data_IF_071572955033
#
_entry.id   IF_071572955033
#
_cell.length_a   1.000
_cell.length_b   1.000
_cell.length_c   1.000
_cell.angle_alpha   90.00
_cell.angle_beta   90.00
_cell.angle_gamma   90.00
#
_symmetry.space_group_name_H-M   'P 1'
#
loop_
_entity.id
_entity.type
_entity.pdbx_description
1 polymer ?
#
# COMPACT_ATOMS: atom_id res chain seq x y z
N UNK A 1 16.00 -17.27 13.30
CA UNK A 1 15.80 -16.18 13.76
C UNK A 1 14.17 -16.29 13.90
N UNK A 2 13.96 -16.02 14.96
CA UNK A 2 12.70 -15.67 15.47
C UNK A 2 11.31 -14.39 14.75
N UNK A 3 10.62 -15.12 14.25
CA UNK A 3 9.76 -14.02 13.14
C UNK A 3 9.18 -13.40 14.48
N UNK A 4 9.47 -11.61 14.82
CA UNK A 4 8.90 -10.69 15.04
C UNK A 4 7.36 -10.91 15.18
N UNK A 5 6.43 -10.91 15.91
CA UNK A 5 5.11 -11.55 16.07
C UNK A 5 4.75 -10.04 15.89
N UNK A 6 4.82 -9.11 16.67
CA UNK A 6 4.49 -7.69 16.30
C UNK A 6 4.40 -7.18 14.94
N UNK A 7 5.24 -7.15 13.76
CA UNK A 7 5.37 -6.96 12.77
C UNK A 7 4.08 -7.61 12.14
N UNK A 8 4.21 -8.48 12.39
CA UNK A 8 3.19 -9.36 11.56
C UNK A 8 1.93 -8.93 11.87
N UNK A 9 1.34 -8.90 13.26
CA UNK A 9 -0.12 -8.23 13.89
C UNK A 9 -0.35 -7.02 13.20
N UNK A 10 0.90 -6.12 13.23
CA UNK A 10 0.83 -4.44 12.92
C UNK A 10 0.55 -4.32 10.94
N UNK A 11 0.95 -5.54 10.54
CA UNK A 11 0.45 -5.85 9.05
C UNK A 11 -0.74 -6.21 8.38
N UNK A 12 -1.39 -7.24 9.45
CA UNK A 12 -2.83 -7.58 9.36
C UNK A 12 -3.74 -6.73 9.94
N UNK A 13 -3.14 -5.73 11.19
CA UNK A 13 -4.18 -4.82 11.56
C UNK A 13 -4.14 -2.59 10.34
N UNK A 14 -3.31 -2.95 9.75
CA UNK A 14 -2.89 -2.20 8.86
C UNK A 14 -3.65 -2.03 7.90
N UNK A 15 -4.14 -3.90 7.50
CA UNK A 15 -4.72 -4.14 5.85
C UNK A 15 -6.19 -3.98 6.69
N UNK A 16 -6.49 -4.22 7.82
CA UNK A 16 -8.06 -4.39 8.78
C UNK A 16 -8.51 -2.76 8.31
N UNK A 17 -7.77 -2.41 9.08
CA UNK A 17 -7.50 -0.47 9.08
C UNK A 17 -7.68 -0.02 7.57
N UNK A 18 -6.90 -0.32 6.35
CA UNK A 18 -7.57 -0.01 4.68
C UNK A 18 -8.82 -0.58 4.43
N UNK A 19 -8.91 -1.49 4.80
CA UNK A 19 -10.59 -2.18 4.15
C UNK A 19 -11.31 -1.77 5.05
N UNK A 20 -11.32 -1.28 6.43
CA UNK A 20 -12.76 -0.74 7.11
C UNK A 20 -12.64 0.87 6.83
N UNK A 21 -11.93 1.54 6.37
CA UNK A 21 -11.19 2.85 5.86
C UNK A 21 -12.43 3.21 4.73
N UNK A 22 -11.82 2.36 3.58
CA UNK A 22 -12.44 2.27 2.40
C UNK A 22 -13.89 2.15 2.51
N UNK A 23 -14.16 1.17 3.25
CA UNK A 23 -15.80 0.58 3.04
C UNK A 23 -16.58 1.67 3.87
N UNK A 24 -16.44 2.57 5.15
CA UNK A 24 -16.97 2.86 5.78
C UNK A 24 -16.95 4.54 4.63
N UNK A 25 -15.65 4.88 4.45
CA UNK A 25 -15.81 6.60 3.42
C UNK A 25 -16.24 6.00 1.98
N UNK A 26 -16.28 5.16 1.60
CA UNK A 26 -16.96 4.63 0.45
C UNK A 26 -18.28 4.78 0.22
N UNK A 27 -19.68 5.79 -0.75
CA UNK A 27 -20.77 5.99 -0.87
C UNK A 27 -20.70 5.69 -1.99
N UNK A 28 -21.63 4.61 -2.31
CA UNK A 28 -22.71 4.11 -3.51
C UNK A 28 -23.67 5.17 -3.64
N UNK A 29 -23.93 5.53 -4.96
CA UNK A 29 -25.48 6.20 -5.05
C UNK A 29 -25.62 5.91 -6.46
N UNK A 30 -26.50 5.39 -7.25
CA UNK A 30 -26.98 4.97 -8.19
C UNK A 30 -28.12 6.51 -8.46
N UNK A 31 -28.24 6.92 -9.67
CA UNK A 31 -29.62 7.67 -9.88
C UNK A 31 -29.69 7.64 -11.44
N UNK A 32 -30.89 7.38 -11.30
CA UNK A 32 -31.00 7.26 -13.81
C UNK A 32 -30.23 6.85 -14.35
N UNK A 33 -29.85 5.74 -14.02
CA UNK A 33 -28.76 4.65 -14.64
C UNK A 33 -27.57 4.81 -14.65
N UNK A 34 -27.34 5.65 -13.58
CA UNK A 34 -25.90 6.12 -13.61
C UNK A 34 -25.51 5.64 -12.05
N UNK A 35 -24.44 5.23 -12.00
CA UNK A 35 -23.42 4.65 -11.16
C UNK A 35 -22.28 5.89 -10.33
N UNK A 36 -22.38 6.55 -8.87
CA UNK A 36 -21.68 7.35 -8.70
C UNK A 36 -21.10 7.13 -7.35
N UNK A 37 -19.56 7.55 -6.94
CA UNK A 37 -18.70 6.68 -6.13
C UNK A 37 -18.91 8.20 -5.08
N UNK A 38 -19.03 8.81 -3.95
CA UNK A 38 -19.46 9.64 -3.47
C UNK A 38 -18.54 9.06 -2.05
N UNK A 39 -17.35 10.25 -1.58
CA UNK A 39 -16.26 9.98 -0.26
C UNK A 39 -17.25 10.56 0.91
N UNK A 40 -17.49 9.93 1.31
CA UNK A 40 -18.42 10.26 2.79
C UNK A 40 -17.65 11.81 3.52
N UNK A 41 -16.49 11.48 3.13
CA UNK A 41 -15.92 13.14 4.07
C UNK A 41 -16.13 14.49 3.31
N UNK A 42 -16.25 14.42 2.16
CA UNK A 42 -16.48 15.72 1.92
C UNK A 42 -18.07 16.24 2.37
N UNK A 43 -19.05 15.03 2.90
CA UNK A 43 -20.10 15.19 3.53
C UNK A 43 -19.82 15.28 5.27
N UNK A 44 -18.82 15.07 5.51
CA UNK A 44 -19.43 14.75 7.09
C UNK A 44 -17.75 15.72 7.46
N UNK A 45 -18.09 16.61 7.98
CA UNK A 45 -17.13 17.67 8.17
C UNK A 45 -16.17 17.17 9.33
N UNK A 46 -16.79 16.57 10.10
CA UNK A 46 -16.20 16.00 11.54
C UNK A 46 -15.16 14.56 11.33
N UNK A 47 -15.63 13.95 9.99
CA UNK A 47 -14.95 12.61 9.59
C UNK A 47 -13.35 12.68 9.45
N UNK A 48 -12.98 14.20 8.96
CA UNK A 48 -11.86 14.46 8.75
C UNK A 48 -10.52 13.89 9.87
N UNK A 49 -11.19 14.18 11.03
CA UNK A 49 -10.73 13.13 12.22
C UNK A 49 -10.27 11.88 12.32
N UNK A 50 -11.17 10.95 11.90
CA UNK A 50 -11.43 10.13 11.76
C UNK A 50 -10.06 9.19 10.87
N UNK A 51 -9.46 10.46 10.17
CA UNK A 51 -8.45 10.21 8.81
C UNK A 51 -7.56 9.79 9.79
N UNK A 52 -7.32 10.28 11.25
CA UNK A 52 -6.05 10.53 11.95
C UNK A 52 -5.90 8.46 12.69
N UNK A 53 -7.12 8.06 12.47
CA UNK A 53 -7.11 6.73 13.33
C UNK A 53 -7.13 5.81 11.60
N UNK A 54 -7.34 6.24 10.44
CA UNK A 54 -7.83 5.17 9.39
C UNK A 54 -6.35 5.28 8.33
N UNK A 55 -5.88 6.68 8.30
CA UNK A 55 -4.09 6.63 8.09
C UNK A 55 -3.23 5.65 8.43
N UNK A 56 -3.27 4.33 8.03
CA UNK A 56 -2.88 3.31 8.51
C UNK A 56 -1.19 2.67 8.01
N UNK A 57 -0.98 3.54 6.76
CA UNK A 57 0.03 3.72 5.47
C UNK A 57 1.67 3.71 6.27
N UNK A 58 1.12 4.66 7.02
CA UNK A 58 2.62 4.74 7.85
C UNK A 58 3.24 3.57 8.33
N UNK A 59 2.91 2.96 9.13
CA UNK A 59 2.51 1.50 9.81
C UNK A 59 3.21 0.50 8.73
N UNK A 60 2.62 0.55 7.26
CA UNK A 60 3.07 -0.78 6.56
C UNK A 60 4.68 0.00 6.12
N UNK A 61 4.83 1.17 6.28
CA UNK A 61 5.95 1.53 5.04
C UNK A 61 7.24 1.19 6.40
N UNK A 62 6.68 1.09 8.10
CA UNK A 62 7.82 0.84 9.11
C UNK A 62 7.66 -0.75 9.22
N UNK A 63 7.08 -1.18 8.86
CA UNK A 63 6.75 -2.80 9.27
C UNK A 63 7.49 -3.60 7.68
N UNK A 64 7.52 -2.78 6.47
CA UNK A 64 8.16 -3.18 5.49
C UNK A 64 9.74 -3.11 5.64
N UNK A 65 10.13 -1.64 6.20
CA UNK A 65 11.93 -1.87 6.56
C UNK A 65 12.22 -2.56 6.98
N UNK A 66 11.43 -3.00 8.36
CA UNK A 66 12.08 -4.05 9.20
C UNK A 66 12.03 -5.24 8.98
N UNK A 67 11.02 -5.53 8.20
CA UNK A 67 11.15 -7.00 7.27
C UNK A 67 11.88 -6.87 6.39
N UNK A 68 12.11 -5.72 5.44
CA UNK A 68 13.15 -5.68 4.62
C UNK A 68 14.70 -6.04 5.05
N UNK A 69 14.80 -5.03 6.25
CA UNK A 69 16.27 -5.33 6.79
C UNK A 69 16.59 -6.85 7.41
N UNK A 70 15.78 -7.45 7.97
CA UNK A 70 15.26 -8.48 8.72
C UNK A 70 16.08 -9.26 7.45
N UNK A 71 15.40 -9.26 6.37
CA UNK A 71 15.48 -10.29 5.11
C UNK A 71 16.97 -10.28 3.94
N UNK A 72 17.10 -8.84 3.91
CA UNK A 72 18.62 -8.32 3.45
C UNK A 72 19.68 -8.89 4.22
N UNK A 73 19.82 -8.24 5.48
CA UNK A 73 20.62 -8.82 6.37
C UNK A 73 21.20 -10.49 6.44
N UNK A 74 19.92 -11.32 6.24
CA UNK A 74 19.66 -12.43 6.27
C UNK A 74 20.83 -13.24 5.16
N UNK A 75 20.07 -12.70 3.79
CA UNK A 75 20.28 -12.57 2.77
C UNK A 75 21.70 -12.65 2.21
N UNK A 76 22.39 -11.62 2.83
CA UNK A 76 24.07 -10.72 2.94
C UNK A 76 24.78 -11.81 3.56
N UNK A 77 24.50 -12.73 4.98
CA UNK A 77 25.00 -13.35 5.68
C UNK A 77 24.99 -14.67 4.55
N UNK A 78 24.18 -15.46 3.59
CA UNK A 78 24.44 -16.41 2.71
C UNK A 78 25.44 -15.62 1.61
N UNK A 79 25.60 -14.86 1.79
CA UNK A 79 26.24 -14.71 0.41
C UNK A 79 25.48 -14.52 -0.85
N UNK A 80 24.19 -14.15 -0.90
CA UNK A 80 23.27 -14.24 -2.15
C UNK A 80 23.51 -12.48 -2.71
N UNK A 81 23.88 -12.65 -3.97
CA UNK A 81 23.47 -11.11 -4.50
C UNK A 81 22.56 -10.26 -4.66
N UNK A 82 22.45 -8.68 -4.33
CA UNK A 82 21.39 -7.87 -4.79
C UNK A 82 20.15 -8.53 -5.93
N UNK A 83 20.63 -8.83 -6.99
CA UNK A 83 19.58 -9.12 -7.97
C UNK A 83 18.73 -9.99 -7.34
N UNK A 84 19.14 -11.96 -7.13
CA UNK A 84 18.54 -12.68 -6.59
C UNK A 84 17.40 -11.82 -5.27
N UNK A 85 17.85 -11.24 -4.57
CA UNK A 85 17.33 -10.67 -3.27
C UNK A 85 15.83 -9.84 -3.64
N UNK A 86 16.07 -8.58 -4.93
CA UNK A 86 15.31 -7.40 -5.74
C UNK A 86 14.05 -8.69 -6.34
N UNK A 87 14.59 -9.37 -7.51
CA UNK A 87 13.80 -10.45 -8.21
C UNK A 87 13.23 -11.10 -7.32
N UNK A 88 13.02 -11.56 -6.28
CA UNK A 88 12.04 -12.77 -5.63
C UNK A 88 11.53 -12.28 -4.71
N UNK A 89 11.83 -10.67 -3.82
CA UNK A 89 10.85 -10.09 -3.47
C UNK A 89 9.55 -9.49 -3.93
N UNK A 90 10.27 -8.89 -5.60
CA UNK A 90 9.35 -8.10 -6.55
C UNK A 90 8.40 -9.20 -7.22
N UNK A 91 8.92 -9.95 -7.61
CA UNK A 91 7.85 -11.29 -8.47
C UNK A 91 7.03 -11.56 -7.55
N UNK A 92 7.46 -12.11 -5.98
CA UNK A 92 6.21 -12.72 -4.64
C UNK A 92 5.16 -11.82 -4.65
N UNK A 93 6.02 -10.25 -4.88
CA UNK A 93 4.61 -8.95 -4.81
C UNK A 93 4.19 -9.04 -6.00
N UNK A 94 4.56 -8.93 -7.09
CA UNK A 94 3.92 -9.20 -8.44
C UNK A 94 2.62 -10.31 -9.01
N UNK A 95 3.47 -11.66 -8.58
CA UNK A 95 2.46 -12.58 -8.93
C UNK A 95 0.91 -12.47 -8.62
N UNK A 96 0.34 -12.08 -6.84
CA UNK A 96 -1.05 -11.90 -6.81
C UNK A 96 -1.03 -10.40 -7.59
N UNK A 97 -0.33 -9.76 -7.96
CA UNK A 97 -0.75 -8.18 -8.56
C UNK A 97 -1.05 -8.36 -9.87
N UNK A 98 -0.55 -9.63 -10.59
CA UNK A 98 -0.62 -9.76 -11.98
C UNK A 98 -1.86 -10.42 -12.23
N UNK A 99 -2.33 -11.19 -11.15
CA UNK A 99 -3.64 -12.12 -10.84
C UNK A 99 -4.67 -11.07 -11.04
N UNK A 100 -4.73 -10.03 -10.51
CA UNK A 100 -5.71 -8.82 -10.30
C UNK A 100 -5.91 -8.06 -10.90
N UNK A 101 -4.69 -7.68 -11.65
CA UNK A 101 -4.80 -6.68 -12.86
C UNK A 101 -5.46 -7.90 -14.11
N UNK A 102 -4.79 -9.41 -14.59
CA UNK A 102 -5.37 -9.62 -15.48
C UNK A 102 -7.08 -10.05 -14.99
N UNK A 103 -7.26 -10.41 -13.90
CA UNK A 103 -8.99 -10.30 -14.02
C UNK A 103 -9.52 -9.24 -14.07
N UNK A 104 -8.96 -7.65 -13.61
CA UNK A 104 -9.33 -6.95 -13.69
C UNK A 104 -9.83 -6.41 -15.31
N UNK A 105 -8.91 -6.41 -16.36
CA UNK A 105 -8.98 -6.31 -17.59
C UNK A 105 -10.05 -6.93 -18.13
N UNK A 106 -10.04 -8.52 -17.71
CA UNK A 106 -11.21 -9.33 -18.26
C UNK A 106 -12.51 -9.22 -18.40
N UNK A 107 -12.66 -8.74 -16.81
CA UNK A 107 -14.34 -7.77 -16.66
C UNK A 107 -14.18 -6.75 -17.28
N UNK A 108 -13.35 -5.73 -17.42
CA UNK A 108 -13.36 -4.66 -18.44
C UNK A 108 -13.96 -4.85 -19.59
N UNK A 109 -13.24 -5.74 -20.19
CA UNK A 109 -13.27 -6.44 -21.31
C UNK A 109 -14.55 -6.84 -21.98
N UNK A 110 -14.81 -7.94 -20.90
CA UNK A 110 -15.75 -8.42 -20.88
C UNK A 110 -17.06 -7.53 -21.00
N UNK A 111 -17.22 -6.77 -20.10
CA UNK A 111 -18.09 -5.04 -19.79
C UNK A 111 -18.18 -4.48 -20.85
N UNK A 112 -17.44 -4.06 -21.62
CA UNK A 112 -17.56 -3.59 -23.04
C UNK A 112 -17.68 -4.40 -23.86
N UNK A 113 -17.88 -5.81 -23.97
CA UNK A 113 -18.73 -6.37 -25.04
C UNK A 113 -20.13 -6.63 -25.00
N UNK A 114 -20.43 -6.22 -23.79
CA UNK A 114 -21.40 -6.36 -23.60
C UNK A 114 -22.30 -5.00 -23.62
N UNK A 115 -21.36 -4.06 -23.78
CA UNK A 115 -22.07 -2.32 -23.83
C UNK A 115 -22.24 -1.60 -23.07
N UNK A 116 -21.54 -1.79 -21.83
CA UNK A 116 -21.70 -1.74 -20.53
C UNK A 116 -21.25 -0.33 -20.69
N UNK A 117 -21.62 1.00 -20.45
CA UNK A 117 -21.45 2.30 -20.09
C UNK A 117 -20.15 3.11 -19.89
N UNK A 118 -19.19 3.79 -20.35
CA UNK A 118 -17.93 3.91 -20.47
C UNK A 118 -17.36 4.83 -18.99
N UNK A 119 -18.85 5.81 -18.97
CA UNK A 119 -17.97 6.35 -17.72
C UNK A 119 -17.97 5.57 -16.59
N UNK A 120 -19.06 4.42 -16.37
CA UNK A 120 -19.10 3.32 -15.40
C UNK A 120 -17.98 2.69 -15.47
N UNK A 121 -17.33 2.01 -16.46
CA UNK A 121 -16.51 1.10 -16.34
C UNK A 121 -15.12 2.02 -15.77
N UNK A 122 -14.92 3.35 -16.59
CA UNK A 122 -13.80 3.89 -16.18
C UNK A 122 -13.94 4.33 -14.61
N UNK A 123 -14.99 4.57 -14.44
CA UNK A 123 -14.90 4.95 -12.39
C UNK A 123 -14.84 3.60 -11.91
N UNK A 124 -15.69 2.59 -12.06
CA UNK A 124 -15.83 1.35 -11.33
C UNK A 124 -13.64 1.26 -11.74
N UNK A 125 -13.59 0.88 -12.99
CA UNK A 125 -11.78 0.15 -13.06
C UNK A 125 -10.09 1.30 -12.47
N UNK A 126 -11.73 2.57 -12.29
CA UNK A 126 -10.56 3.61 -11.41
C UNK A 126 -10.53 3.35 -9.91
N UNK A 127 -12.07 2.70 -9.22
CA UNK A 127 -12.20 2.24 -7.75
C UNK A 127 -11.63 1.01 -7.44
N UNK A 128 -11.12 0.19 -8.59
CA UNK A 128 -10.43 -0.84 -8.23
C UNK A 128 -9.32 -0.36 -8.37
N UNK A 129 -8.49 -0.30 -8.99
CA UNK A 129 -7.18 0.33 -8.84
C UNK A 129 -6.33 1.16 -7.99
N UNK A 130 -7.56 1.85 -7.50
CA UNK A 130 -6.94 3.72 -6.90
C UNK A 130 -5.72 2.86 -5.59
N UNK A 131 -6.23 1.79 -4.88
CA UNK A 131 -5.41 1.33 -3.68
C UNK A 131 -3.99 0.69 -4.02
N UNK A 132 -3.83 0.56 -5.36
CA UNK A 132 -2.92 -0.19 -6.00
C UNK A 132 -1.34 1.13 -6.02
N UNK A 133 -1.88 2.38 -5.68
CA UNK A 133 -0.72 3.57 -5.53
C UNK A 133 0.46 2.34 -4.60
N UNK A 134 0.43 2.66 -3.73
CA UNK A 134 1.26 2.69 -2.63
C UNK A 134 2.62 1.22 -3.07
N UNK A 135 1.98 0.32 -4.56
CA UNK A 135 2.97 -0.75 -4.55
C UNK A 135 4.06 0.02 -5.61
N UNK A 136 4.00 0.62 -6.19
CA UNK A 136 5.13 1.46 -7.11
C UNK A 136 6.39 1.46 -5.92
N UNK A 137 5.76 2.20 -5.02
CA UNK A 137 6.86 3.25 -3.85
C UNK A 137 7.50 2.19 -3.47
N UNK A 138 6.41 0.99 -2.66
CA UNK A 138 7.13 0.04 -2.20
C UNK A 138 8.23 -0.83 -2.95
N UNK A 139 7.74 -0.92 -4.01
CA UNK A 139 9.03 -1.34 -5.28
C UNK A 139 10.15 -0.80 -5.21
N UNK A 140 9.95 0.03 -5.53
CA UNK A 140 11.21 1.59 -5.65
C UNK A 140 11.91 0.96 -3.88
N UNK A 141 11.65 1.12 -3.07
CA UNK A 141 11.78 0.82 -1.63
C UNK A 141 12.67 -0.24 -1.32
N UNK A 142 11.94 -1.55 -1.54
CA UNK A 142 12.39 -2.82 -1.72
C UNK A 142 14.48 -2.71 -2.44
N UNK A 143 14.04 -2.15 -3.94
CA UNK A 143 14.76 -2.31 -4.78
C UNK A 143 16.50 -1.04 -4.18
N UNK A 144 15.78 -0.58 -3.47
CA UNK A 144 16.55 0.63 -2.73
C UNK A 144 16.72 0.32 -0.98
N UNK A 145 16.48 -1.33 -0.82
CA UNK A 145 17.11 -1.09 0.21
C UNK A 145 18.28 -1.61 0.94
N UNK A 146 18.92 -2.16 -0.06
CA UNK A 146 20.44 -2.38 0.53
C UNK A 146 20.95 -1.12 0.75
N UNK A 147 21.04 -0.53 -0.22
CA UNK A 147 21.58 1.16 -0.20
C UNK A 147 21.61 1.83 0.97
N UNK A 148 20.13 2.36 1.08
CA UNK A 148 19.41 3.06 1.98
C UNK A 148 19.89 2.17 3.85
N UNK A 149 19.86 0.75 3.80
CA UNK A 149 19.98 0.17 4.80
C UNK A 149 21.70 0.39 5.00
N UNK A 150 22.55 0.08 4.07
CA UNK A 150 24.05 0.38 3.98
C UNK A 150 24.39 1.99 4.60
N UNK A 151 23.78 3.12 4.09
CA UNK A 151 23.19 4.16 4.82
C UNK A 151 23.01 4.37 6.20
N UNK A 152 22.11 3.25 6.36
CA UNK A 152 21.48 3.34 7.57
C UNK A 152 22.57 3.04 8.89
N UNK A 153 23.51 2.24 8.62
CA UNK A 153 24.01 1.41 9.19
C UNK A 153 25.56 2.42 9.32
N UNK A 154 25.39 3.40 8.35
CA UNK A 154 27.03 4.24 8.55
C UNK A 154 26.63 5.72 9.39
N UNK A 155 25.46 5.99 9.30
CA UNK A 155 24.94 7.41 9.74
C UNK A 155 24.00 7.15 10.77
N UNK A 156 23.05 6.30 10.11
CA UNK A 156 21.94 5.70 11.89
C UNK A 156 20.63 6.82 11.55
N UNK A 157 20.58 7.28 12.13
CA UNK A 157 18.77 8.67 12.60
C UNK A 157 19.64 9.45 11.72
N UNK A 158 20.41 10.42 10.99
CA UNK A 158 20.59 10.91 10.10
C UNK A 158 20.23 10.53 8.95
N UNK A 159 20.01 9.40 8.33
CA UNK A 159 19.48 9.40 7.25
C UNK A 159 17.94 9.27 7.41
N UNK A 160 17.47 9.04 7.78
CA UNK A 160 15.82 9.65 7.96
C UNK A 160 15.75 10.87 8.52
N UNK A 161 16.40 11.52 8.97
CA UNK A 161 16.61 13.44 8.92
C UNK A 161 17.18 13.92 7.90
N UNK A 162 17.85 13.76 7.34
CA UNK A 162 18.08 14.46 5.90
C UNK A 162 16.97 14.01 5.18
N UNK A 163 16.81 12.81 4.89
CA UNK A 163 15.53 12.89 3.83
C UNK A 163 14.05 13.53 4.49
N UNK A 164 14.01 13.85 5.66
CA UNK A 164 12.94 14.33 5.82
C UNK A 164 12.87 16.01 6.24
N UNK A 165 14.23 16.70 6.14
CA UNK A 165 14.57 18.09 5.69
C UNK A 165 14.54 18.43 4.24
N UNK A 166 14.80 17.15 3.41
CA UNK A 166 14.57 17.24 1.87
C UNK A 166 13.39 17.22 1.58
N UNK A 167 11.98 16.76 2.41
CA UNK A 167 10.56 16.42 2.00
C UNK A 167 10.04 18.03 2.54
N UNK A 168 10.97 18.89 3.60
CA UNK A 168 10.44 20.13 3.89
C UNK A 168 10.92 20.48 2.36
N UNK A 169 12.32 20.91 2.32
CA UNK A 169 12.34 21.29 1.11
C UNK A 169 11.31 20.97 -0.29
N UNK A 170 11.29 20.26 -0.31
CA UNK A 170 10.32 19.42 -1.53
C UNK A 170 8.79 20.16 -1.35
N UNK A 171 8.19 20.13 -0.13
CA UNK A 171 6.88 20.84 0.43
C UNK A 171 6.99 22.40 0.14
N UNK A 172 8.21 23.13 0.56
CA UNK A 172 8.26 24.30 0.48
C UNK A 172 8.22 24.92 -1.43
N UNK A 173 8.57 24.27 -1.90
CA UNK A 173 8.75 24.29 -3.55
C UNK A 173 7.73 23.74 -3.84
N UNK A 174 6.68 22.83 -3.68
CA UNK A 174 5.38 23.02 -3.64
C UNK A 174 4.36 24.27 -3.76
N UNK A 175 4.33 24.34 -2.47
CA UNK A 175 3.33 25.41 -1.98
C UNK A 175 4.06 27.28 -2.49
N UNK A 176 5.70 27.12 -2.47
CA UNK A 176 5.81 28.23 -2.78
C UNK A 176 6.00 28.80 -4.30
N UNK A 177 6.78 28.59 -4.90
CA UNK A 177 6.70 28.77 -6.57
C UNK A 177 5.94 27.72 -6.99
N UNK A 178 4.97 27.36 -6.84
CA UNK A 178 3.80 26.02 -6.77
C UNK A 178 4.38 25.36 -8.35
N UNK A 179 5.73 24.41 -7.91
CA UNK A 179 6.31 22.85 -9.01
C UNK A 179 5.53 22.12 -8.15
N UNK A 180 4.43 21.43 -8.69
CA UNK A 180 4.03 19.92 -8.32
C UNK A 180 4.42 18.95 -8.77
N UNK A 181 5.36 18.98 -9.78
CA UNK A 181 6.11 18.03 -10.24
C UNK A 181 7.21 17.38 -9.15
N UNK A 182 7.23 18.36 -8.62
CA UNK A 182 8.97 18.07 -7.69
C UNK A 182 7.83 17.25 -6.51
N UNK A 183 6.72 17.76 -6.39
CA UNK A 183 6.15 16.70 -5.18
C UNK A 183 6.07 15.73 -4.85
N UNK A 184 6.40 14.87 -6.48
CA UNK A 184 6.51 13.27 -6.72
C UNK A 184 7.62 12.66 -5.84
N UNK A 185 8.81 13.35 -5.37
CA UNK A 185 9.60 12.95 -4.88
C UNK A 185 9.32 12.65 -3.37
N UNK A 186 8.78 13.11 -2.86
CA UNK A 186 8.40 13.06 -1.54
C UNK A 186 7.56 11.26 -1.69
N UNK A 187 6.71 11.07 -2.36
CA UNK A 187 6.92 9.56 -2.16
C UNK A 187 8.07 8.45 -1.95
N UNK A 188 9.02 9.19 -2.12
CA UNK A 188 10.45 8.40 -2.11
C UNK A 188 11.20 8.73 -0.66
N UNK A 189 11.28 9.83 -0.03
CA UNK A 189 11.86 11.19 1.04
C UNK A 189 10.48 10.17 1.85
N UNK A 190 9.48 10.74 2.06
CA UNK A 190 8.22 10.49 3.23
C UNK A 190 8.32 9.37 3.97
N UNK A 191 7.63 8.69 2.79
CA UNK A 191 7.60 7.19 2.58
C UNK A 191 8.76 6.71 3.15
N UNK A 192 9.82 6.76 2.57
CA UNK A 192 11.43 6.08 3.06
C UNK A 192 12.01 6.68 4.21
N UNK A 193 11.31 7.47 5.22
CA UNK A 193 11.85 8.13 6.04
C UNK A 193 11.02 6.86 7.30
N UNK A 194 10.06 6.57 7.35
CA UNK A 194 9.25 5.41 7.63
C UNK A 194 9.71 4.27 7.50
N UNK A 195 10.49 4.09 6.24
CA UNK A 195 11.24 2.75 6.07
C UNK A 195 12.12 2.64 6.99
N UNK A 196 12.52 3.68 6.77
CA UNK A 196 14.18 4.06 7.75
C UNK A 196 13.48 4.21 9.05
N UNK A 197 12.20 4.34 10.17
CA UNK A 197 12.42 4.01 11.25
C UNK A 197 12.08 2.80 11.16
N UNK A 198 11.80 1.76 10.04
CA UNK A 198 12.01 0.38 10.11
C UNK A 198 13.02 -0.17 10.57
N UNK A 199 14.11 -0.10 9.56
CA UNK A 199 15.22 -0.18 10.19
C UNK A 199 15.74 0.11 11.23
N UNK A 200 15.68 1.49 11.71
CA UNK A 200 16.02 1.60 13.44
C UNK A 200 14.99 0.57 14.50
N UNK A 201 14.01 0.19 14.26
CA UNK A 201 13.63 -0.38 14.97
C UNK A 201 14.40 -2.06 14.71
N UNK A 202 14.89 -2.63 13.26
CA UNK A 202 15.38 -3.79 13.05
C UNK A 202 16.90 -3.74 14.60
N UNK A 203 17.53 -2.90 14.40
CA UNK A 203 18.73 -2.59 14.92
C UNK A 203 18.41 -2.34 16.39
N UNK A 204 17.11 -1.59 16.97
CA UNK A 204 17.25 -1.31 17.59
C UNK A 204 17.88 0.05 18.09
N UNK A 205 18.31 0.77 17.48
CA UNK A 205 18.55 2.44 17.31
C UNK A 205 17.54 3.11 17.93
N UNK A 206 16.46 3.13 17.38
CA UNK A 206 14.81 3.65 17.78
C UNK A 206 14.38 3.35 19.49
N UNK A 207 14.49 1.66 19.47
CA UNK A 207 13.92 0.99 20.76
C UNK A 207 14.88 0.75 21.91
N UNK A 208 16.40 0.67 22.02
CA UNK A 208 16.95 0.63 23.04
C UNK A 208 16.72 1.64 23.78
N UNK A 209 17.50 3.10 23.63
CA UNK A 209 17.21 4.21 24.37
C UNK A 209 15.43 4.67 24.30
N UNK A 210 14.53 3.67 25.06
CA UNK A 210 12.98 3.98 25.07
C UNK A 210 12.80 5.77 25.07
N UNK A 211 13.65 6.27 25.52
CA UNK A 211 13.35 7.79 25.60
C UNK A 211 13.34 8.48 24.34
N UNK A 212 13.77 7.70 23.29
CA UNK A 212 13.49 8.08 21.50
C UNK A 212 12.80 7.78 21.14
N UNK A 213 11.22 7.06 21.73
CA UNK A 213 10.10 6.32 21.07
C UNK A 213 9.64 7.61 21.68
N UNK A 214 9.53 7.84 23.19
CA UNK A 214 9.05 9.14 24.11
C UNK A 214 9.03 10.24 22.65
N UNK A 215 10.72 10.74 22.61
CA UNK A 215 10.48 11.94 21.60
C UNK A 215 9.93 11.65 20.02
N UNK A 216 10.06 11.03 19.65
CA UNK A 216 9.33 10.59 18.53
C UNK A 216 7.91 11.02 18.21
N UNK A 217 7.25 10.38 19.67
CA UNK A 217 5.68 10.73 19.93
C UNK A 217 5.48 12.10 19.88
N UNK A 218 6.75 12.66 20.77
CA UNK A 218 5.81 14.04 21.21
C UNK A 218 6.47 15.03 20.26
N UNK A 219 7.47 15.02 19.98
CA UNK A 219 8.65 15.82 18.35
C UNK A 219 7.08 15.55 17.59
N UNK A 220 6.86 14.37 16.78
CA UNK A 220 5.70 14.27 15.72
C UNK A 220 4.43 14.93 16.20
N UNK A 221 3.99 14.94 17.42
CA UNK A 221 2.42 15.47 17.83
C UNK A 221 2.66 17.24 17.44
N UNK A 222 3.34 17.54 18.39
CA UNK A 222 3.93 18.59 18.52
C UNK A 222 3.91 19.35 17.09
N UNK A 223 4.81 18.71 15.87
CA UNK A 223 4.84 19.33 14.55
C UNK A 223 3.98 18.95 13.93
N UNK A 224 3.20 18.17 13.80
CA UNK A 224 1.72 17.88 13.38
C UNK A 224 0.72 19.29 14.31
N UNK A 225 0.73 19.72 15.23
CA UNK A 225 -0.35 20.63 15.59
C UNK A 225 0.19 21.80 15.36
N UNK A 226 1.61 21.83 14.73
CA UNK A 226 2.13 23.05 14.74
C UNK A 226 1.85 23.37 13.02
N UNK A 227 1.87 22.28 12.35
CA UNK A 227 1.63 21.87 10.92
C UNK A 227 0.17 22.20 10.35
N UNK A 228 -0.63 21.96 11.34
CA UNK A 228 -2.29 21.88 11.38
C UNK A 228 -2.65 23.11 11.50
N UNK A 229 -2.30 23.64 12.54
CA UNK A 229 -2.84 25.16 13.68
C UNK A 229 -1.98 26.01 12.75
N UNK A 230 -0.76 26.54 12.69
CA UNK A 230 -0.47 27.32 12.10
C UNK A 230 0.01 27.48 10.81
N UNK A 231 0.16 26.02 9.75
CA UNK A 231 0.51 25.50 8.70
C UNK A 231 -0.63 25.70 7.25
N UNK A 232 0.03 25.07 6.23
CA UNK A 232 -0.99 24.86 5.27
C UNK A 232 -1.70 23.82 4.98
N UNK A 233 -1.23 22.79 6.24
CA UNK A 233 -2.01 21.28 5.79
C UNK A 233 -3.17 20.88 6.31
N UNK A 234 -4.16 20.51 5.94
CA UNK A 234 -5.14 20.48 6.20
C UNK A 234 -4.98 18.86 7.67
N UNK A 235 -6.28 18.61 8.59
CA UNK A 235 -6.00 17.50 9.81
C UNK A 235 -6.30 16.25 8.72
N UNK A 236 -6.83 16.55 7.67
CA UNK A 236 -7.29 15.15 7.02
C UNK A 236 -5.97 14.46 6.70
N UNK A 237 -5.37 13.23 6.81
CA UNK A 237 -4.12 12.37 6.41
C UNK A 237 -4.52 11.43 5.19
N UNK A 238 -5.45 10.94 4.96
CA UNK A 238 -5.93 10.35 3.64
C UNK A 238 -6.32 10.93 2.54
N UNK A 239 -6.47 11.91 2.57
CA UNK A 239 -6.54 13.35 1.47
C UNK A 239 -8.07 13.51 0.34
N UNK A 240 -8.87 13.68 0.93
CA UNK A 240 -10.45 13.83 -0.26
C UNK A 240 -10.93 14.84 -0.27
N UNK A 241 -10.35 15.65 -0.50
CA UNK A 241 -10.86 17.17 -0.71
C UNK A 241 -10.19 18.74 -0.76
N UNK A 242 -9.35 18.50 0.18
CA UNK A 242 -8.68 19.63 0.14
C UNK A 242 -7.70 20.33 -0.78
N UNK A 243 -7.36 21.33 -1.11
CA UNK A 243 -6.29 22.10 -2.01
C UNK A 243 -5.27 21.95 -1.70
N UNK A 244 -4.73 21.59 -0.49
CA UNK A 244 -3.23 20.83 -0.13
C UNK A 244 -3.76 19.48 0.73
N UNK A 245 -3.48 18.53 -0.25
CA UNK A 245 -3.55 17.25 0.35
C UNK A 245 -2.01 16.74 1.34
N UNK A 246 -2.59 15.54 1.82
CA UNK A 246 -1.22 15.25 2.99
C UNK A 246 -0.72 13.74 2.35
N UNK A 247 -1.43 13.00 1.31
CA UNK A 247 -1.06 11.81 1.01
C UNK A 247 -0.69 11.75 -0.34
N UNK A 248 -0.96 12.55 -1.23
CA UNK A 248 -1.02 12.86 -2.80
C UNK A 248 -0.56 14.21 -3.26
N UNK A 249 0.83 14.61 -3.02
CA UNK A 249 1.80 13.71 -2.80
C UNK A 249 2.21 13.52 -0.89
N UNK A 250 2.65 12.68 -0.69
CA UNK A 250 2.68 12.89 1.23
C UNK A 250 4.09 13.97 1.79
N UNK A 251 2.98 14.51 2.70
CA UNK A 251 3.93 15.76 3.25
C UNK A 251 4.35 15.58 4.25
N UNK A 252 5.03 16.76 4.53
CA UNK A 252 5.54 16.94 6.25
C UNK A 252 4.76 16.75 7.35
N UNK A 253 3.75 16.95 7.12
CA UNK A 253 1.97 16.69 8.38
C UNK A 253 1.70 15.50 8.20
N UNK A 254 2.10 14.68 7.14
CA UNK A 254 1.96 12.68 6.98
C UNK A 254 3.33 12.63 7.55
N UNK A 255 4.40 12.83 7.47
CA UNK A 255 5.48 12.45 8.25
C UNK A 255 5.42 12.85 9.53
N UNK A 256 5.00 14.02 10.13
CA UNK A 256 4.99 14.31 11.65
C UNK A 256 3.62 13.19 11.90
N UNK A 257 2.60 12.88 11.85
CA UNK A 257 1.68 12.28 12.15
C UNK A 257 2.66 10.82 12.53
N UNK A 258 2.87 10.48 11.08
CA UNK A 258 3.48 8.69 10.61
C UNK A 258 4.88 8.89 12.26
N UNK A 259 5.47 9.82 12.63
CA UNK A 259 6.57 9.88 13.58
C UNK A 259 5.69 9.82 15.04
N UNK A 260 4.47 10.39 15.35
CA UNK A 260 3.95 9.95 16.34
C UNK A 260 3.13 8.56 16.64
N UNK A 261 2.16 8.12 15.68
CA UNK A 261 2.39 7.06 15.32
C UNK A 261 3.12 5.98 15.29
N UNK A 262 4.26 5.71 15.05
CA UNK A 262 5.58 4.93 14.68
C UNK A 262 5.84 5.25 16.42
N UNK A 263 6.44 5.95 17.30
CA UNK A 263 6.99 5.83 18.19
C UNK A 263 5.88 5.53 19.71
N UNK A 264 4.48 5.75 19.49
CA UNK A 264 3.51 4.99 19.97
C UNK A 264 3.59 3.49 19.80
N UNK A 265 3.85 3.03 18.15
CA UNK A 265 3.65 1.39 18.18
C UNK A 265 4.70 0.99 18.72
N UNK A 266 5.50 1.51 18.84
CA UNK A 266 7.12 0.96 19.32
C UNK A 266 7.27 0.90 20.76
N UNK A 267 6.58 2.24 21.51
CA UNK A 267 6.05 2.06 22.73
C UNK A 267 5.49 0.94 23.51
N UNK A 268 3.95 0.42 22.75
CA UNK A 268 3.35 -0.77 23.01
C UNK A 268 4.07 -2.13 22.31
N UNK A 269 5.47 -1.86 21.32
CA UNK A 269 5.94 -2.91 21.12
C UNK A 269 6.16 -4.70 21.91
N UNK A 270 7.09 -4.29 23.21
CA UNK A 270 7.05 -4.91 24.04
C UNK A 270 5.68 -5.48 24.62
N UNK A 271 4.63 -5.04 24.64
CA UNK A 271 3.64 -5.43 25.21
C UNK A 271 2.42 -6.40 24.50
N UNK A 272 2.77 -6.22 22.97
CA UNK A 272 2.31 -6.58 21.55
C UNK A 272 3.07 -8.22 22.15
N UNK A 273 3.94 -7.94 22.10
CA UNK A 273 5.16 -9.42 21.75
C UNK A 273 4.34 -10.32 23.15
N UNK A 274 4.78 -9.66 24.49
CA UNK A 274 3.74 -10.78 25.67
C UNK A 274 2.34 -10.71 25.48
N UNK A 275 1.66 -10.19 24.73
CA UNK A 275 0.52 -10.50 24.29
C UNK A 275 0.43 -11.93 23.51
N UNK A 276 1.08 -11.63 22.20
CA UNK A 276 1.40 -12.85 21.13
C UNK A 276 1.78 -13.99 21.68
N UNK A 277 2.38 -14.08 22.89
CA UNK A 277 3.08 -14.91 23.48
C UNK A 277 2.09 -16.20 23.55
N UNK A 278 0.78 -16.05 23.53
CA UNK A 278 0.17 -17.27 23.83
C UNK A 278 -0.32 -17.89 22.23
N UNK A 279 0.14 -19.06 21.98
CA UNK A 279 0.34 -20.34 20.74
C UNK A 279 -1.17 -19.33 20.02
N UNK A 280 -2.11 -19.59 20.61
CA UNK A 280 -3.47 -19.92 19.29
C UNK A 280 -3.93 -18.38 19.20
N UNK A 281 -3.26 -17.40 19.32
CA UNK A 281 -3.23 -15.68 19.49
C UNK A 281 -2.26 -15.76 18.19
N UNK A 282 -0.66 -16.23 18.22
CA UNK A 282 0.06 -16.38 16.75
C UNK A 282 -0.46 -17.19 15.70
N UNK A 283 -0.87 -18.46 15.92
CA UNK A 283 -1.74 -18.93 15.40
C UNK A 283 -3.09 -18.47 14.09
N UNK A 284 -3.27 -17.50 15.23
CA UNK A 284 -4.16 -16.49 14.13
C UNK A 284 -3.86 -15.45 13.45
N UNK A 285 -2.86 -14.81 13.76
CA UNK A 285 -1.99 -13.81 13.15
C UNK A 285 -1.40 -14.33 12.15
N UNK A 286 -0.96 -15.60 12.11
CA UNK A 286 -0.14 -15.98 11.45
C UNK A 286 -0.53 -16.98 9.95
N UNK A 287 -1.94 -17.21 10.37
CA UNK A 287 -2.73 -17.16 9.70
C UNK A 287 -3.39 -16.10 8.55
N UNK A 288 -3.93 -14.94 9.77
CA UNK A 288 -4.65 -14.29 8.68
C UNK A 288 -3.25 -13.28 7.90
N UNK A 289 -2.10 -13.21 8.15
CA UNK A 289 -0.62 -12.77 7.35
C UNK A 289 -0.69 -13.27 6.23
N UNK A 290 -1.25 -14.77 5.98
CA UNK A 290 -1.10 -15.10 4.79
C UNK A 290 -1.98 -15.01 3.61
N UNK A 291 -3.11 -14.20 4.03
CA UNK A 291 -4.48 -13.81 3.55
C UNK A 291 -4.17 -12.22 3.13
N UNK A 292 -2.93 -11.83 4.01
CA UNK A 292 -2.83 -9.84 3.69
C UNK A 292 -2.98 -9.45 2.55
N UNK A 293 -1.92 -10.15 1.28
CA UNK A 293 -2.16 -9.33 0.22
C UNK A 293 -3.06 -9.51 -0.55
N UNK A 294 -4.21 -10.88 -0.30
CA UNK A 294 -5.04 -11.30 -1.20
C UNK A 294 -6.33 -10.50 -0.69
N UNK A 295 -6.12 -9.89 0.69
CA UNK A 295 -7.41 -9.24 1.34
C UNK A 295 -7.18 -7.90 0.26
N UNK A 296 -5.97 -7.54 0.59
CA UNK A 296 -5.59 -6.35 0.10
C UNK A 296 -6.11 -5.46 -1.24
N UNK A 297 -5.76 -6.77 -2.28
CA UNK A 297 -5.61 -6.43 -3.35
C UNK A 297 -7.10 -6.67 -3.90
N UNK A 298 -8.33 -7.54 -3.43
CA UNK A 298 -9.58 -7.55 -3.56
C UNK A 298 -10.16 -7.09 -3.19
N UNK A 299 -9.91 -6.14 -1.65
CA UNK A 299 -11.41 -5.61 -0.61
C UNK A 299 -11.91 -4.85 -1.30
N UNK A 300 -11.86 -4.07 -2.37
CA UNK A 300 -12.85 -3.49 -3.26
C UNK A 300 -13.94 -3.98 -4.42
N UNK A 301 -13.63 -5.35 -4.37
CA UNK A 301 -14.33 -6.04 -5.60
C UNK A 301 -15.73 -6.27 -4.69
N UNK A 302 -15.92 -6.16 -3.27
CA UNK A 302 -17.25 -6.39 -2.67
C UNK A 302 -17.99 -5.00 -2.92
N UNK A 303 -17.19 -4.18 -2.92
CA UNK A 303 -18.08 -2.88 -3.29
C UNK A 303 -18.73 -2.58 -4.83
N UNK A 304 -17.61 -2.83 -5.30
CA UNK A 304 -18.13 -3.07 -7.06
C UNK A 304 -19.53 -3.63 -7.12
N UNK A 305 -19.33 -4.97 -6.90
CA UNK A 305 -20.09 -6.38 -6.99
C UNK A 305 -21.35 -5.62 -6.52
N UNK A 306 -21.63 -5.19 -5.15
CA UNK A 306 -22.86 -4.95 -4.38
C UNK A 306 -23.44 -3.20 -5.41
N UNK A 307 -22.13 -2.36 -5.69
CA UNK A 307 -22.70 -1.86 -6.60
C UNK A 307 -23.59 -1.93 -8.08
N UNK A 308 -22.93 -2.67 -8.64
CA UNK A 308 -23.44 -2.90 -9.93
C UNK A 308 -24.79 -3.87 -10.04
N UNK A 309 -24.32 -4.72 -8.62
CA UNK A 309 -25.89 -5.68 -8.59
C UNK A 309 -27.04 -5.52 -7.52
N UNK A 310 -26.74 -4.54 -7.15
CA UNK A 310 -27.60 -4.49 -5.97
C UNK A 310 -28.33 -2.97 -6.04
N UNK A 311 -27.58 -1.74 -6.51
CA UNK A 311 -28.24 -0.46 -6.86
C UNK A 311 -29.37 -0.21 -7.55
N UNK A 312 -29.21 -0.87 -9.10
CA UNK A 312 -29.92 -0.89 -10.18
C UNK A 312 -31.17 -1.43 -9.58
N UNK A 313 -31.52 -2.59 -9.05
CA UNK A 313 -32.48 -3.24 -8.28
C UNK A 313 -33.49 -2.60 -7.42
N UNK A 314 -32.63 -1.12 -7.27
CA UNK A 314 -33.55 -0.30 -5.86
C UNK A 314 -33.59 -1.06 -4.24
N UNK A 315 -32.89 -2.77 -4.37
CA UNK A 315 -32.60 -3.18 -3.24
C UNK A 315 -32.17 -2.22 -2.20
N UNK A 316 -30.64 -1.48 -2.52
CA UNK A 316 -30.16 -1.30 -1.29
C UNK A 316 -30.58 0.54 -0.93
N UNK A 317 -31.16 0.71 0.33
CA UNK A 317 -31.25 1.92 0.57
C UNK A 317 -30.01 3.00 0.20
N UNK A 318 -30.33 4.04 0.47
CA UNK A 318 -29.89 5.16 -0.55
C UNK A 318 -29.68 6.52 0.21
N UNK A 319 -29.32 6.38 1.80
CA UNK A 319 -29.98 7.53 2.84
C UNK A 319 -28.60 8.80 2.57
N UNK A 320 -29.30 9.77 3.06
CA UNK A 320 -28.34 10.71 2.46
C UNK A 320 -26.97 10.63 3.82
N UNK A 321 -26.06 10.72 3.17
CA UNK A 321 -24.91 10.91 3.81
C UNK A 321 -24.71 11.51 4.76
N UNK A 322 -24.06 11.17 5.88
CA UNK A 322 -23.67 11.51 7.33
C UNK A 322 -25.17 11.45 8.27
N UNK A 323 -26.37 11.12 7.59
CA UNK A 323 -27.76 10.81 8.91
C UNK A 323 -27.96 9.65 9.65
N UNK A 324 -28.50 10.11 10.47
CA UNK A 324 -28.60 8.58 11.56
C UNK A 324 -28.99 7.59 10.89
N UNK A 325 -29.69 7.27 9.79
CA UNK A 325 -30.02 5.98 8.56
C UNK A 325 -28.80 5.47 8.18
N UNK A 326 -28.07 6.47 7.83
CA UNK A 326 -26.55 5.78 7.14
C UNK A 326 -25.63 5.49 7.87
N UNK A 327 -25.91 5.87 9.04
CA UNK A 327 -24.93 5.55 10.06
C UNK A 327 -25.59 3.86 10.40
N UNK A 328 -26.57 4.17 10.82
CA UNK A 328 -27.44 2.44 11.44
C UNK A 328 -27.47 1.56 10.28
N UNK A 329 -27.44 1.90 9.06
CA UNK A 329 -26.85 0.85 8.07
C UNK A 329 -25.62 0.67 8.06
N UNK A 330 -24.35 1.13 8.50
CA UNK A 330 -23.01 1.20 8.20
C UNK A 330 -22.70 -0.46 8.75
N UNK A 331 -22.93 -1.33 9.94
CA UNK A 331 -22.68 -2.71 10.46
C UNK A 331 -23.50 -3.22 9.51
N UNK A 332 -24.50 -3.61 8.67
CA UNK A 332 -24.65 -4.34 7.69
C UNK A 332 -24.38 -4.23 6.35
N UNK A 333 -23.70 -3.24 6.32
CA UNK A 333 -23.01 -2.55 4.89
C UNK A 333 -21.35 -3.45 5.07
N UNK A 334 -20.96 -3.10 6.63
CA UNK A 334 -19.74 -3.72 6.63
C UNK A 334 -19.64 -5.11 6.50
N UNK A 335 -20.87 -6.10 7.21
CA UNK A 335 -20.83 -7.78 7.40
C UNK A 335 -21.31 -7.79 6.36
N UNK A 336 -22.13 -7.39 5.17
CA UNK A 336 -21.99 -7.67 3.61
C UNK A 336 -20.86 -7.36 2.98
N UNK A 337 -20.32 -6.88 3.20
CA UNK A 337 -18.89 -6.90 2.24
C UNK A 337 -18.03 -7.46 2.91
N UNK A 338 -17.84 -8.05 4.05
CA UNK A 338 -17.30 -8.83 5.09
C UNK A 338 -17.62 -10.15 4.37
N UNK A 339 -18.78 -10.57 4.41
CA UNK A 339 -18.83 -11.96 3.97
C UNK A 339 -18.72 -12.37 2.72
N UNK A 340 -18.53 -11.50 1.55
CA UNK A 340 -18.16 -11.24 0.49
C UNK A 340 -16.79 -11.25 0.07
N UNK A 341 -16.41 -10.95 1.02
CA UNK A 341 -14.81 -10.64 1.00
C UNK A 341 -14.30 -11.82 1.36
N UNK A 342 -14.77 -12.59 1.70
CA UNK A 342 -13.94 -14.11 2.68
C UNK A 342 -14.32 -14.86 1.83
N UNK A 343 -15.68 -14.82 0.74
CA UNK A 343 -15.89 -16.34 -0.17
C UNK A 343 -14.70 -16.07 -1.37
N UNK A 344 -14.85 -14.36 -1.42
CA UNK A 344 -13.69 -14.27 -2.40
C UNK A 344 -11.88 -14.13 -2.27
N UNK A 345 -11.92 -14.33 -1.28
CA UNK A 345 -10.57 -14.62 -0.46
C UNK A 345 -10.38 -15.70 -0.59
N UNK A 346 -11.14 -16.35 0.19
CA UNK A 346 -11.40 -18.14 0.63
C UNK A 346 -10.90 -19.03 -1.53
N UNK A 347 -11.96 -18.55 -2.48
CA UNK A 347 -12.16 -18.65 -3.49
C UNK A 347 -10.06 -18.16 -4.80
N UNK A 348 -10.03 -17.22 -4.37
CA UNK A 348 -8.92 -16.53 -4.84
C UNK A 348 -7.75 -17.18 -4.47
N UNK A 349 -7.79 -17.53 -3.21
CA UNK A 349 -6.68 -18.30 -2.24
C UNK A 349 -6.33 -19.69 -3.21
N UNK A 350 -7.47 -20.40 -3.55
CA UNK A 350 -7.79 -21.88 -3.55
C UNK A 350 -6.73 -21.57 -5.14
N UNK A 351 -7.69 -20.79 -6.30
CA UNK A 351 -7.10 -20.50 -7.48
C UNK A 351 -5.47 -19.84 -7.89
N UNK A 352 -5.27 -19.31 -6.79
CA UNK A 352 -3.81 -18.85 -6.59
C UNK A 352 -2.73 -20.18 -6.16
N UNK A 353 -2.98 -21.41 -5.77
CA UNK A 353 -2.39 -22.47 -5.11
C UNK A 353 -1.05 -22.47 -6.14
N UNK A 354 -1.49 -22.71 -7.15
CA UNK A 354 -0.37 -23.66 -8.18
C UNK A 354 0.79 -21.78 -8.76
N UNK A 355 0.05 -20.95 -8.52
CA UNK A 355 1.47 -19.47 -8.48
C UNK A 355 2.50 -19.59 -7.28
N UNK A 356 2.23 -20.46 -6.10
CA UNK A 356 2.84 -20.28 -5.60
C UNK A 356 4.28 -21.47 -5.55
N UNK A 357 3.87 -22.60 -6.80
CA UNK A 357 5.10 -22.94 -7.51
C UNK A 357 6.03 -21.75 -8.72
N UNK A 358 4.61 -21.10 -8.90
CA UNK A 358 5.83 -20.43 -9.70
C UNK A 358 7.07 -19.93 -9.31
N UNK A 359 8.31 -20.00 -10.71
CA UNK A 359 9.38 -19.54 -9.97
C UNK A 359 9.93 -17.91 -9.28
N UNK A 360 10.93 -17.56 -8.77
CA UNK A 360 10.96 -16.39 -8.45
C UNK A 360 12.22 -15.87 -9.13
N UNK A 361 12.36 -16.04 -10.29
CA UNK A 361 13.06 -16.16 -11.39
C UNK A 361 13.73 -17.40 -12.40
N UNK A 362 14.23 -17.16 -13.45
CA UNK A 362 14.72 -18.59 -14.13
C UNK A 362 16.34 -18.53 -13.54
N UNK A 363 16.16 -19.73 -12.97
CA UNK A 363 17.63 -19.54 -12.24
C UNK A 363 18.72 -18.39 -11.63
N UNK A 364 20.18 -18.65 -12.04
CA UNK A 364 21.39 -17.34 -11.20
C UNK A 364 21.21 -16.34 -11.53
N UNK A 365 21.88 -15.21 -11.00
CA UNK A 365 22.26 -14.17 -11.56
C UNK A 365 23.25 -14.48 -12.25
N UNK A 366 23.21 -13.60 -13.66
CA UNK A 366 24.45 -13.44 -14.75
C UNK A 366 24.62 -11.83 -14.57
N UNK A 367 25.24 -11.91 -15.15
CA UNK A 367 26.33 -10.40 -15.47
C UNK A 367 25.52 -9.00 -16.25
N UNK A 368 24.21 -9.59 -16.84
CA UNK A 368 23.06 -8.43 -17.70
C UNK A 368 21.95 -8.18 -16.41
N UNK A 369 21.72 -9.52 -15.17
CA UNK A 369 20.77 -9.26 -14.75
C UNK A 369 20.20 -8.15 -13.80
N UNK A 370 21.23 -7.70 -13.06
CA UNK A 370 21.00 -6.45 -12.50
C UNK A 370 20.20 -5.15 -13.21
N UNK A 371 20.77 -4.71 -15.03
CA UNK A 371 20.33 -4.21 -15.46
C UNK A 371 19.00 -4.74 -16.22
N UNK A 372 18.59 -6.19 -16.33
CA UNK A 372 17.22 -6.39 -16.39
C UNK A 372 16.08 -6.09 -15.49
N UNK A 373 16.87 -6.38 -14.06
CA UNK A 373 16.08 -6.36 -12.97
C UNK A 373 15.96 -4.15 -13.03
N UNK A 374 16.53 -3.44 -13.18
CA UNK A 374 16.24 -2.12 -13.52
C UNK A 374 15.24 -1.72 -14.04
N UNK A 375 15.37 -2.12 -15.75
CA UNK A 375 14.25 -2.50 -16.64
C UNK A 375 13.17 -2.71 -16.51
N UNK A 376 13.16 -3.73 -15.50
CA UNK A 376 11.69 -4.72 -15.03
C UNK A 376 11.26 -3.54 -13.90
N UNK A 377 11.56 -2.99 -13.12
CA UNK A 377 11.53 -1.82 -12.30
C UNK A 377 11.01 -0.65 -12.93
N UNK A 378 12.21 -0.46 -13.88
CA UNK A 378 11.61 1.08 -14.93
C UNK A 378 10.31 0.64 -16.03
N UNK A 379 9.92 -0.13 -16.11
CA UNK A 379 8.77 -0.02 -16.66
C UNK A 379 7.14 -0.60 -15.58
N UNK A 380 7.72 -1.64 -14.53
CA UNK A 380 6.38 -1.81 -13.79
C UNK A 380 6.26 -0.31 -12.82
N UNK A 381 7.64 -0.30 -12.15
CA UNK A 381 6.83 1.08 -11.50
C UNK A 381 6.30 2.11 -12.13
N UNK A 382 6.07 2.82 -13.53
CA UNK A 382 5.41 3.79 -13.63
C UNK A 382 4.44 3.20 -14.38
N UNK A 383 4.36 1.76 -14.92
CA UNK A 383 3.12 1.04 -15.14
C UNK A 383 1.99 1.29 -14.42
N UNK A 384 2.05 0.27 -13.23
CA UNK A 384 1.69 0.67 -11.88
C UNK A 384 0.88 1.96 -10.88
N UNK A 385 1.99 3.23 -10.82
CA UNK A 385 1.10 4.46 -10.92
C UNK A 385 0.25 4.35 -11.30
N UNK A 386 0.43 4.40 -13.01
CA UNK A 386 -0.58 4.85 -14.05
C UNK A 386 -1.81 4.07 -14.13
N UNK A 387 -1.56 2.84 -13.83
CA UNK A 387 -2.92 2.33 -13.79
C UNK A 387 -3.64 2.46 -12.11
N UNK A 388 -2.93 3.06 -11.23
CA UNK A 388 -3.76 3.73 -9.89
C UNK A 388 -4.20 4.90 -10.43
N UNK A 389 -3.52 5.39 -10.71
CA UNK A 389 -4.00 6.99 -11.32
C UNK A 389 -5.09 6.90 -12.42
N UNK A 390 -5.35 5.62 -13.38
CA UNK A 390 -5.96 6.56 -14.73
C UNK A 390 -7.20 5.01 -14.47
N UNK A 391 -7.18 4.12 -13.70
CA UNK A 391 -8.02 3.02 -13.83
C UNK A 391 -7.49 1.35 -14.30
N UNK A 392 -8.12 0.62 -14.63
CA UNK A 392 -8.31 -0.57 -15.41
C UNK A 392 -9.26 0.23 -16.65
N UNK A 393 -9.81 1.20 -16.84
CA UNK A 393 -10.62 1.44 -17.86
C UNK A 393 -10.47 3.16 -18.45
N UNK A 394 -9.25 3.83 -18.44
CA UNK A 394 -9.48 5.21 -19.16
C UNK A 394 -10.15 5.41 -20.12
N UNK A 395 -10.93 6.00 -20.07
CA UNK A 395 -12.01 6.47 -21.06
C UNK A 395 -13.07 5.60 -21.41
N UNK A 396 -12.74 4.22 -20.69
CA UNK A 396 -13.55 2.70 -20.73
C UNK A 396 -13.23 2.77 -21.92
N UNK A 397 -11.42 2.51 -22.15
CA UNK A 397 -11.13 1.36 -22.94
C UNK A 397 -9.68 0.40 -22.01
N UNK A 398 -9.78 -0.68 -22.52
CA UNK A 398 -8.44 -1.13 -22.15
C UNK A 398 -7.16 -0.56 -22.91
N UNK A 399 -6.36 -0.58 -21.07
CA UNK A 399 -5.05 0.41 -22.11
C UNK A 399 -3.69 -0.61 -21.98
N UNK A 400 -4.23 -0.67 -23.24
CA UNK A 400 -3.16 -1.96 -23.68
C UNK A 400 -1.01 -1.56 -24.05
N UNK A 401 -1.64 -0.40 -24.23
CA UNK A 401 0.22 0.03 -23.83
C UNK A 401 0.66 -0.08 -22.78
N UNK A 402 -0.14 0.42 -21.56
CA UNK A 402 0.39 0.05 -20.06
C UNK A 402 0.36 -0.96 -20.10
N UNK A 403 -0.73 -2.17 -20.47
CA UNK A 403 -0.16 -3.39 -20.32
C UNK A 403 0.69 -4.13 -20.20
N UNK A 404 1.00 -3.51 -22.02
CA UNK A 404 2.34 -4.28 -22.47
C UNK A 404 3.07 -3.85 -21.93
N UNK A 405 3.65 -2.79 -21.35
CA UNK A 405 5.08 -2.48 -20.66
C UNK A 405 4.71 -3.16 -19.25
N UNK A 406 3.71 -2.76 -18.37
CA UNK A 406 3.62 -3.78 -17.53
C UNK A 406 4.28 -5.37 -17.72
N UNK A 407 3.70 -6.23 -18.72
CA UNK A 407 4.22 -7.33 -19.03
C UNK A 407 5.73 -7.35 -18.84
N UNK A 408 6.13 -6.50 -20.23
CA UNK A 408 7.45 -6.27 -20.82
C UNK A 408 8.20 -6.62 -19.36
N UNK A 409 7.99 -5.52 -18.75
CA UNK A 409 8.40 -5.57 -16.86
C UNK A 409 8.73 -7.07 -16.20
N UNK A 410 7.54 -7.72 -16.35
CA UNK A 410 7.43 -8.64 -15.91
C UNK A 410 8.18 -9.85 -16.56
N UNK A 411 8.26 -9.91 -17.78
CA UNK A 411 9.01 -10.54 -18.61
C UNK A 411 11.00 -10.29 -17.96
N UNK A 412 11.03 -8.95 -17.87
CA UNK A 412 12.39 -8.58 -17.81
C UNK A 412 12.67 -9.14 -16.22
N UNK A 413 12.02 -9.28 -15.54
CA UNK A 413 11.96 -9.81 -14.16
C UNK A 413 12.29 -10.64 -14.15
N UNK A 414 11.80 -11.61 -14.79
CA UNK A 414 11.52 -13.28 -14.98
C UNK A 414 12.98 -13.84 -15.26
N UNK A 415 13.42 -13.24 -16.75
CA UNK A 415 14.35 -13.79 -17.32
C UNK A 415 15.61 -13.07 -16.93
N UNK A 416 15.77 -11.97 -15.64
CA UNK A 416 16.80 -11.52 -14.98
C UNK A 416 17.66 -12.46 -14.36
N UNK A 417 17.04 -13.71 -14.49
CA UNK A 417 18.14 -15.11 -14.31
C UNK A 417 18.73 -15.43 -15.39
N UNK A 418 19.19 -16.75 -15.19
CA UNK A 418 20.15 -17.15 -16.21
C UNK A 418 19.52 -18.93 -15.50
N UNK A 419 18.89 -19.86 -16.68
CA UNK A 419 18.61 -20.66 -16.54
C UNK A 419 19.66 -21.61 -16.17
N UNK A 420 19.76 -22.90 -15.01
CA UNK A 420 20.85 -23.61 -15.09
C UNK A 420 21.09 -24.45 -16.12
N UNK A 421 21.92 -24.21 -16.92
CA UNK A 421 22.62 -24.91 -17.86
C UNK A 421 22.85 -26.38 -17.26
N UNK A 422 21.80 -27.43 -17.61
CA UNK A 422 21.58 -29.07 -17.18
C UNK A 422 23.19 -29.44 -17.21
N UNK A 423 23.61 -30.24 -16.32
CA UNK A 423 24.57 -30.71 -16.48
C UNK A 423 24.05 -32.21 -16.58
N UNK A 424 23.64 -32.40 -18.38
CA UNK A 424 23.54 -33.46 -18.93
C UNK A 424 24.65 -34.56 -18.60
N UNK A 425 24.18 -35.17 -17.75
CA UNK A 425 25.00 -36.23 -17.73
C UNK A 425 24.52 -37.56 -18.22
#
# INVERSE_FOLDING_TARGET
MERNRCADLLRVCAIGGVVLGHWLLASVTYRSGHLSGLDALQYVGWGRWLTLLLQVMPVFFVVGGYANAVSWTAHQQRGEGWTNWVRGRMLRLLWPTTVYVVVGEVVVTVARIADADKAALARAGWLATLHLWFLPVYLLLIALTPLLLAAHRRWGLAVPAVMAVAAVGVDALVLGPHLPLIGFANYLLVWGVMHQWGFAWQDGTLTRPRWRCGVLVAGGAVLLAALVVWGPFPIDMIGTGARVGNTTPPSIALLAFAATQTGLLLVVDPAVERLLARQWRWRLVSRLNRTVMTVYLWHMMPVIIVAVMLYPTGFMPQPTIGSAQWWALRPAWLTLLTALLVLLTVGVMRAQRPLRLLPSGLGTAGWWSPLLVLCALGAIVPALARLAICGFAPGGHVPVLLLATYVCGLLAALYSGRPSAGRSG
#
